data_IF_104080723664
#
_entry.id   IF_104080723664
#
_cell.length_a   1.000
_cell.length_b   1.000
_cell.length_c   1.000
_cell.angle_alpha   90.00
_cell.angle_beta   90.00
_cell.angle_gamma   90.00
#
_symmetry.space_group_name_H-M   'P 1'
#
loop_
_entity.id
_entity.type
_entity.pdbx_description
1 polymer ?
#
# COMPACT_ATOMS: atom_id res chain seq x y z
N UNK A 1 -10.96 2.35 -4.02
CA UNK A 1 -10.52 3.62 -3.37
C UNK A 1 -11.59 4.97 -3.53
N UNK A 2 -11.36 5.75 -2.59
CA UNK A 2 -12.31 7.39 -2.97
C UNK A 2 -12.27 8.47 -3.85
N UNK A 3 -11.81 8.03 -5.25
CA UNK A 3 -11.29 8.55 -6.52
C UNK A 3 -11.57 7.65 -7.82
N UNK A 4 -12.09 6.58 -7.61
CA UNK A 4 -13.16 5.73 -8.87
C UNK A 4 -13.94 5.91 -9.26
N UNK A 5 -14.59 6.62 -10.20
CA UNK A 5 -16.05 6.31 -10.82
C UNK A 5 -16.85 6.47 -10.11
N UNK A 6 -17.69 7.01 -9.37
CA UNK A 6 -18.78 6.79 -8.33
C UNK A 6 -18.47 6.78 -6.91
N UNK A 7 -16.90 7.44 -6.66
CA UNK A 7 -16.52 7.89 -5.06
C UNK A 7 -17.44 8.95 -4.22
N UNK A 8 -18.28 8.14 -3.85
CA UNK A 8 -19.32 8.91 -3.01
C UNK A 8 -18.56 9.54 -1.81
N UNK A 9 -17.54 9.23 -0.96
CA UNK A 9 -17.09 9.47 -0.03
C UNK A 9 -15.92 10.16 0.33
N UNK A 10 -15.53 10.57 -1.51
CA UNK A 10 -14.65 11.82 -1.57
C UNK A 10 -15.49 13.09 -1.45
N UNK A 11 -16.68 12.98 -1.95
CA UNK A 11 -17.38 14.35 -2.22
C UNK A 11 -18.23 14.30 -1.11
N UNK A 12 -18.35 13.35 -0.14
CA UNK A 12 -18.84 14.06 1.53
C UNK A 12 -17.54 13.96 2.53
N UNK A 13 -16.47 13.51 2.22
CA UNK A 13 -15.31 14.13 3.10
C UNK A 13 -14.50 15.37 2.79
N UNK A 14 -15.24 16.31 1.06
CA UNK A 14 -14.81 17.31 1.05
C UNK A 14 -15.33 18.32 1.83
N UNK A 15 -16.59 17.95 2.88
CA UNK A 15 -17.18 19.31 3.32
C UNK A 15 -16.54 19.28 5.10
N UNK A 16 -15.83 17.84 5.22
CA UNK A 16 -15.26 18.05 6.48
C UNK A 16 -13.79 19.04 6.86
N UNK A 17 -13.65 19.45 5.71
CA UNK A 17 -12.50 20.65 5.77
C UNK A 17 -13.22 22.03 6.10
N UNK A 18 -14.53 21.92 5.82
CA UNK A 18 -15.25 23.07 6.66
C UNK A 18 -15.52 23.38 8.24
N UNK A 19 -15.02 22.08 8.66
CA UNK A 19 -15.21 22.02 10.20
C UNK A 19 -16.31 21.60 11.07
N UNK A 20 -16.82 21.66 12.09
CA UNK A 20 -18.04 21.55 12.37
C UNK A 20 -19.01 22.80 12.66
N UNK A 21 -19.96 22.30 13.27
CA UNK A 21 -20.93 23.52 13.64
C UNK A 21 -20.25 24.27 14.57
N UNK A 22 -20.92 25.45 14.70
CA UNK A 22 -20.33 26.16 16.21
C UNK A 22 -20.95 25.22 17.33
N UNK A 23 -22.36 25.17 16.84
CA UNK A 23 -22.71 23.74 18.71
C UNK A 23 -22.02 22.81 18.50
N UNK A 24 -22.16 21.99 17.55
CA UNK A 24 -21.38 20.92 17.29
C UNK A 24 -19.72 21.25 18.34
N UNK A 25 -19.16 21.74 17.81
CA UNK A 25 -17.68 21.87 18.39
C UNK A 25 -18.05 22.21 19.94
N UNK A 26 -19.07 22.91 20.29
CA UNK A 26 -19.60 23.15 21.63
C UNK A 26 -19.73 22.02 22.52
N UNK A 27 -20.83 21.45 21.59
CA UNK A 27 -21.07 19.98 22.38
C UNK A 27 -19.88 18.83 22.90
N UNK A 28 -18.99 18.57 21.36
CA UNK A 28 -18.40 17.88 21.33
C UNK A 28 -16.98 18.29 22.57
N UNK A 29 -16.76 19.62 23.02
CA UNK A 29 -16.21 20.00 23.60
C UNK A 29 -16.24 19.76 25.18
N UNK A 30 -17.20 19.84 25.28
CA UNK A 30 -17.70 19.05 26.65
C UNK A 30 -18.04 17.67 26.82
N UNK A 31 -18.29 16.71 26.03
CA UNK A 31 -18.61 15.93 26.03
C UNK A 31 -16.85 14.82 26.30
N UNK A 32 -15.60 15.80 25.21
CA UNK A 32 -14.30 15.26 25.20
C UNK A 32 -13.47 15.41 26.46
N UNK A 33 -14.03 16.85 27.39
CA UNK A 33 -13.03 17.55 28.11
C UNK A 33 -11.91 18.47 27.12
N UNK A 34 -12.10 18.47 25.85
CA UNK A 34 -11.06 19.50 25.43
C UNK A 34 -11.55 20.46 24.59
N UNK A 35 -10.88 21.56 24.20
CA UNK A 35 -11.21 22.31 22.99
C UNK A 35 -11.38 22.17 21.78
N UNK A 36 -12.49 21.80 21.17
CA UNK A 36 -12.95 21.27 19.42
C UNK A 36 -12.90 22.56 18.90
N UNK A 37 -12.29 22.97 17.30
CA UNK A 37 -12.45 24.20 16.90
C UNK A 37 -13.70 23.87 15.89
N UNK A 38 -14.29 24.90 15.79
CA UNK A 38 -15.61 25.06 14.92
C UNK A 38 -15.32 25.55 13.76
N UNK A 39 -15.82 25.48 12.87
CA UNK A 39 -15.89 25.67 11.64
C UNK A 39 -16.54 27.22 11.01
N UNK A 40 -16.37 27.91 10.12
CA UNK A 40 -17.05 28.77 10.13
C UNK A 40 -18.59 28.93 8.87
N UNK A 41 -20.03 29.57 9.03
CA UNK A 41 -21.23 29.34 8.32
C UNK A 41 -21.54 28.04 8.95
N UNK A 42 -22.99 28.00 8.28
CA UNK A 42 -23.95 27.16 8.61
C UNK A 42 -24.42 25.70 7.45
N UNK A 43 -23.59 26.07 6.50
CA UNK A 43 -23.14 25.44 5.46
C UNK A 43 -23.58 23.44 5.60
N UNK A 44 -24.41 23.17 5.08
CA UNK A 44 -23.68 21.88 5.31
C UNK A 44 -24.56 21.20 6.75
N UNK A 45 -25.21 21.83 7.46
CA UNK A 45 -24.32 21.55 9.06
C UNK A 45 -24.88 20.08 9.32
N UNK A 46 -25.65 19.36 8.95
CA UNK A 46 -26.00 17.89 9.25
C UNK A 46 -25.06 16.74 8.80
N UNK A 47 -24.57 17.29 7.66
CA UNK A 47 -23.38 16.64 6.96
C UNK A 47 -22.19 16.90 7.94
N UNK A 48 -21.71 17.63 8.17
CA UNK A 48 -20.31 18.34 8.59
C UNK A 48 -20.09 17.95 9.77
N UNK A 49 -22.03 17.63 11.15
CA UNK A 49 -21.66 18.01 11.91
C UNK A 49 -21.63 16.28 12.02
N UNK A 50 -21.81 14.84 11.12
CA UNK A 50 -21.26 13.59 10.86
C UNK A 50 -20.13 13.38 10.60
N UNK A 51 -19.09 14.17 10.34
CA UNK A 51 -17.84 14.18 9.87
C UNK A 51 -16.92 13.91 10.93
N UNK A 52 -15.68 13.51 10.78
CA UNK A 52 -14.87 13.47 11.61
C UNK A 52 -13.38 13.09 10.78
N UNK A 53 -12.47 14.07 10.73
CA UNK A 53 -10.92 13.88 10.31
C UNK A 53 -10.46 13.41 11.25
N UNK A 54 -9.80 12.53 11.50
CA UNK A 54 -8.74 12.77 12.05
C UNK A 54 -7.16 12.41 11.67
N UNK A 55 -6.47 13.07 12.44
CA UNK A 55 -5.05 14.15 11.48
C UNK A 55 -3.95 13.17 11.93
N UNK A 56 -4.09 12.52 13.06
CA UNK A 56 -3.20 11.69 13.77
C UNK A 56 -2.81 10.32 13.05
N UNK A 57 -1.32 10.03 12.71
CA UNK A 57 -0.81 8.88 12.41
C UNK A 57 -0.17 8.48 13.87
N UNK A 58 -0.29 7.45 14.18
CA UNK A 58 0.63 7.04 15.36
C UNK A 58 1.46 6.15 14.76
N UNK A 59 1.38 5.19 13.60
CA UNK A 59 2.12 4.00 13.27
C UNK A 59 3.51 5.15 12.54
N UNK A 60 3.31 6.25 11.78
CA UNK A 60 4.36 7.16 11.43
C UNK A 60 4.46 8.19 12.40
N UNK A 61 5.48 8.34 12.96
CA UNK A 61 5.70 9.70 14.04
C UNK A 61 6.23 11.01 12.80
N UNK A 62 6.30 11.87 13.36
CA UNK A 62 6.71 12.89 12.92
C UNK A 62 8.69 12.49 12.37
N UNK A 63 9.14 11.90 12.72
CA UNK A 63 10.32 11.95 12.49
C UNK A 63 10.77 10.68 11.01
N UNK A 64 9.33 9.92 11.00
CA UNK A 64 9.36 8.85 9.58
C UNK A 64 9.28 9.74 8.16
N UNK A 65 9.79 9.46 7.44
CA UNK A 65 10.23 9.59 6.04
C UNK A 65 8.95 9.55 5.18
N UNK A 66 8.50 8.52 5.85
CA UNK A 66 7.34 7.78 4.75
C UNK A 66 5.98 8.82 5.50
N UNK A 67 6.07 8.98 6.97
CA UNK A 67 4.80 9.62 7.16
C UNK A 67 4.57 11.28 6.69
N UNK A 68 5.98 11.95 6.77
CA UNK A 68 6.53 13.05 6.29
C UNK A 68 6.39 13.16 4.53
N UNK A 69 6.37 12.16 3.60
CA UNK A 69 6.23 12.12 2.32
C UNK A 69 5.13 12.32 2.12
N UNK A 70 4.05 11.06 2.78
CA UNK A 70 2.39 10.98 2.82
C UNK A 70 1.84 12.40 2.91
N UNK A 71 2.17 12.65 3.63
CA UNK A 71 1.57 14.00 4.27
C UNK A 71 1.62 15.24 2.84
N UNK A 72 3.40 15.54 2.86
CA UNK A 72 3.88 16.56 1.51
C UNK A 72 2.57 15.98 -0.09
N UNK A 73 2.24 14.76 -0.19
CA UNK A 73 1.60 13.81 -1.39
C UNK A 73 0.22 14.87 -0.91
N UNK A 74 -0.30 14.23 -0.09
CA UNK A 74 -1.72 14.70 0.44
C UNK A 74 -2.20 16.39 0.27
N UNK A 75 -1.12 17.17 0.61
CA UNK A 75 -1.26 18.92 0.18
C UNK A 75 -1.09 18.88 -1.41
N UNK A 76 -0.13 17.58 -1.88
CA UNK A 76 -0.22 18.28 -3.40
C UNK A 76 1.27 19.46 -3.61
N UNK A 77 2.32 19.08 -2.30
CA UNK A 77 3.45 20.02 -2.21
C UNK A 77 4.17 18.98 -2.81
N UNK A 78 4.80 19.89 -4.12
CA UNK A 78 6.19 19.38 -4.81
C UNK A 78 7.29 19.52 -4.59
N UNK A 79 7.10 20.78 -3.43
CA UNK A 79 8.67 21.14 -3.14
C UNK A 79 8.91 20.46 -1.62
N UNK A 80 7.91 20.25 -0.71
CA UNK A 80 7.78 19.23 0.17
C UNK A 80 8.52 17.97 0.01
N UNK A 81 7.88 17.11 -1.03
CA UNK A 81 8.11 16.02 -1.46
C UNK A 81 9.91 15.83 -1.70
N UNK A 82 10.49 16.81 -2.97
CA UNK A 82 11.35 16.82 -2.86
C UNK A 82 12.32 16.99 -1.91
N UNK A 83 12.13 18.02 -0.51
CA UNK A 83 12.61 18.15 0.67
C UNK A 83 12.99 17.21 1.18
N UNK A 84 11.59 16.29 1.54
CA UNK A 84 11.70 15.13 2.10
C UNK A 84 12.87 14.01 1.87
N UNK A 85 12.84 13.79 0.60
CA UNK A 85 13.62 13.13 -0.33
C UNK A 85 15.36 13.57 -0.25
N UNK A 86 15.16 15.05 -0.13
CA UNK A 86 17.10 15.67 0.17
C UNK A 86 17.47 14.87 1.72
N UNK A 87 16.37 14.77 2.75
CA UNK A 87 16.82 14.14 4.13
C UNK A 87 16.97 12.99 4.28
N UNK A 88 18.25 12.83 5.79
CA UNK A 88 18.72 11.04 5.46
C UNK A 88 17.63 10.63 5.78
N UNK A 89 16.54 10.39 5.59
CA UNK A 89 15.73 8.98 6.36
C UNK A 89 15.88 7.37 5.67
N UNK A 90 15.92 6.73 6.83
CA UNK A 90 16.56 5.05 6.61
C UNK A 90 14.96 4.61 6.35
N UNK A 91 14.28 4.81 6.15
CA UNK A 91 12.77 4.38 5.53
C UNK A 91 12.29 4.71 4.48
N UNK A 92 13.03 5.64 3.68
CA UNK A 92 12.54 5.93 2.31
C UNK A 92 13.78 5.92 1.66
N UNK A 93 13.88 5.42 0.30
CA UNK A 93 14.93 5.65 -1.04
C UNK A 93 13.93 5.90 -2.06
N UNK A 94 14.85 6.55 -2.92
CA UNK A 94 14.15 6.70 -4.53
C UNK A 94 15.37 6.28 -5.22
N UNK A 95 15.22 5.53 -6.28
CA UNK A 95 16.01 4.59 -7.54
C UNK A 95 15.19 5.44 -8.37
N UNK A 96 16.50 5.92 -9.83
CA UNK A 96 15.79 6.57 -11.04
C UNK A 96 15.67 5.47 -11.86
N UNK A 97 15.28 5.35 -12.91
CA UNK A 97 14.44 4.24 -13.64
C UNK A 97 14.53 5.02 -15.44
N UNK A 98 15.60 5.11 -15.45
CA UNK A 98 16.12 5.53 -16.87
C UNK A 98 16.01 4.84 -18.37
N UNK A 99 17.15 3.54 -18.07
CA UNK A 99 18.11 2.72 -18.67
C UNK A 99 17.26 1.29 -18.60
N UNK A 100 17.95 0.39 -19.41
CA UNK A 100 16.98 -0.94 -19.21
C UNK A 100 18.30 -1.49 -18.12
N UNK A 101 19.55 -0.77 -17.12
CA UNK A 101 20.37 -1.11 -16.55
C UNK A 101 19.75 -0.85 -15.48
N UNK A 102 19.07 0.18 -14.72
CA UNK A 102 18.78 0.60 -13.44
C UNK A 102 17.47 -0.41 -13.45
N UNK A 103 16.29 -0.87 -14.53
CA UNK A 103 15.46 -1.79 -14.51
C UNK A 103 16.00 -3.23 -13.90
N UNK A 104 16.89 -3.14 -14.48
CA UNK A 104 17.58 -4.94 -14.14
C UNK A 104 18.13 -4.95 -12.24
N UNK A 105 18.58 -3.32 -12.25
CA UNK A 105 19.05 -2.70 -10.71
C UNK A 105 17.30 -2.90 -9.67
N UNK A 106 16.86 -3.00 -10.09
CA UNK A 106 15.27 -2.31 -9.64
C UNK A 106 14.68 -4.34 -9.38
N UNK A 107 14.87 -4.94 -10.43
CA UNK A 107 14.84 -6.24 -10.39
C UNK A 107 15.77 -7.10 -9.31
N UNK A 108 16.70 -6.52 -9.15
CA UNK A 108 17.56 -7.22 -8.18
C UNK A 108 17.48 -6.87 -6.68
N UNK A 109 16.86 -5.42 -6.29
CA UNK A 109 16.60 -4.70 -4.97
C UNK A 109 15.18 -5.82 -4.81
N UNK A 110 14.36 -5.96 -5.68
CA UNK A 110 12.71 -6.48 -5.33
C UNK A 110 13.15 -8.18 -5.53
N UNK A 111 14.08 -8.54 -5.08
CA UNK A 111 14.73 -10.31 -5.33
C UNK A 111 15.25 -10.29 -3.95
N UNK A 112 15.81 -8.64 -3.47
CA UNK A 112 16.55 -9.02 -2.44
C UNK A 112 15.40 -8.65 -1.23
N UNK A 113 13.81 -8.15 -1.34
CA UNK A 113 12.87 -7.45 -0.77
C UNK A 113 12.27 -9.21 -0.67
N UNK A 114 12.07 -9.63 -1.76
CA UNK A 114 11.81 -11.30 -1.51
C UNK A 114 12.50 -12.21 -0.60
N UNK A 115 13.89 -11.91 -0.37
CA UNK A 115 14.80 -12.38 0.13
C UNK A 115 14.14 -13.80 1.14
N UNK A 116 14.06 -12.84 2.23
CA UNK A 116 13.38 -14.08 3.49
C UNK A 116 12.41 -15.04 2.55
N UNK A 117 11.23 -14.54 2.07
CA UNK A 117 10.45 -15.29 1.77
C UNK A 117 10.97 -16.54 0.85
N UNK A 118 11.37 -16.09 -0.27
CA UNK A 118 12.23 -17.54 -0.96
C UNK A 118 13.19 -18.23 0.38
N UNK A 119 13.85 -17.50 0.71
CA UNK A 119 14.98 -18.51 1.71
C UNK A 119 14.33 -19.37 2.37
N UNK A 120 12.68 -19.20 3.30
CA UNK A 120 11.72 -20.14 4.16
C UNK A 120 11.30 -21.13 2.98
N UNK A 121 10.83 -20.32 1.66
CA UNK A 121 10.29 -21.73 0.33
C UNK A 121 11.33 -22.55 0.38
N UNK A 122 12.35 -22.36 0.26
CA UNK A 122 14.03 -23.29 0.18
C UNK A 122 14.42 -23.92 1.33
N UNK A 123 13.38 -23.01 2.29
CA UNK A 123 14.07 -24.46 3.62
C UNK A 123 12.97 -25.28 3.89
N UNK A 124 11.60 -25.23 3.06
CA UNK A 124 10.51 -25.48 3.58
C UNK A 124 9.84 -25.83 4.75
N UNK A 125 9.70 -24.00 4.94
CA UNK A 125 9.46 -23.82 5.96
C UNK A 125 7.94 -24.14 6.73
N UNK A 126 7.10 -23.89 7.71
CA UNK A 126 5.87 -23.90 8.13
C UNK A 126 5.12 -22.69 6.73
N UNK A 127 4.01 -23.16 6.16
CA UNK A 127 3.19 -22.48 5.52
C UNK A 127 3.00 -20.78 6.28
N UNK A 128 2.58 -20.69 7.46
CA UNK A 128 2.70 -19.73 7.86
C UNK A 128 3.82 -18.58 8.14
N UNK A 129 4.78 -19.12 8.42
CA UNK A 129 5.77 -18.05 8.55
C UNK A 129 6.12 -17.19 6.96
N UNK A 130 5.86 -18.54 5.72
CA UNK A 130 5.86 -17.83 4.32
C UNK A 130 5.14 -16.89 4.17
N UNK A 131 3.87 -17.05 4.54
CA UNK A 131 2.88 -15.65 4.21
C UNK A 131 3.44 -14.73 4.97
N UNK A 132 3.58 -14.98 6.54
CA UNK A 132 3.85 -13.38 7.24
C UNK A 132 5.21 -12.81 6.46
N UNK A 133 6.11 -13.78 5.99
CA UNK A 133 7.16 -13.52 5.83
C UNK A 133 7.16 -12.65 3.54
N UNK A 134 5.93 -13.10 3.26
CA UNK A 134 5.86 -12.50 1.93
C UNK A 134 4.87 -11.00 2.23
N UNK A 135 4.16 -10.83 3.50
CA UNK A 135 3.52 -9.68 3.62
C UNK A 135 5.30 -8.33 4.09
N UNK A 136 6.21 -8.65 4.24
CA UNK A 136 7.17 -7.80 4.84
C UNK A 136 7.40 -6.94 3.45
N UNK A 137 7.53 -7.35 2.23
CA UNK A 137 7.70 -6.62 0.53
C UNK A 137 6.46 -6.61 -0.22
N UNK A 138 6.79 -6.01 -0.88
CA UNK A 138 5.43 -5.94 -1.85
C UNK A 138 5.93 -4.50 -2.95
N UNK A 139 5.80 -4.85 -4.63
CA UNK A 139 5.68 -4.52 -5.18
C UNK A 139 4.56 -3.49 -6.06
N UNK A 140 4.42 -1.97 -5.74
CA UNK A 140 3.57 -1.67 -6.41
C UNK A 140 3.52 -0.50 -7.41
N UNK A 141 2.48 -0.60 -8.32
CA UNK A 141 2.09 -0.03 -9.56
C UNK A 141 0.97 0.46 -10.06
N UNK A 142 0.97 1.38 -10.83
CA UNK A 142 -0.21 2.00 -11.58
C UNK A 142 -0.46 1.55 -12.44
N UNK A 143 0.18 0.72 -13.09
CA UNK A 143 -0.63 -0.30 -14.39
C UNK A 143 -1.05 -1.00 -14.54
N UNK A 144 -1.65 -1.75 -15.52
CA UNK A 144 -2.46 -3.03 -15.27
C UNK A 144 -1.42 -3.86 -16.23
N UNK A 145 -1.03 -3.09 -17.28
CA UNK A 145 -0.34 -3.85 -18.46
C UNK A 145 0.96 -3.16 -19.01
N UNK A 146 1.41 -4.11 -19.55
CA UNK A 146 3.19 -2.99 -20.01
C UNK A 146 4.26 -3.40 -19.28
N UNK A 147 5.55 -2.82 -19.55
CA UNK A 147 7.01 -3.32 -18.63
C UNK A 147 6.69 -2.97 -17.44
N UNK A 148 5.87 -2.29 -17.01
CA UNK A 148 5.82 -0.95 -15.76
C UNK A 148 4.22 -1.96 -15.01
N UNK A 149 3.32 -2.66 -15.81
CA UNK A 149 2.19 -3.03 -15.17
C UNK A 149 2.39 -4.35 -14.61
N UNK A 150 1.54 -4.86 -13.88
CA UNK A 150 1.30 -6.10 -12.89
C UNK A 150 1.59 -6.88 -14.09
N UNK A 151 0.99 -7.40 -14.92
CA UNK A 151 1.35 -8.63 -15.91
C UNK A 151 2.40 -8.41 -15.90
N UNK A 152 3.76 -7.28 -16.53
CA UNK A 152 4.34 -7.18 -17.16
C UNK A 152 6.13 -7.59 -16.55
N UNK A 153 5.36 -6.72 -14.67
CA UNK A 153 6.26 -7.20 -13.73
C UNK A 153 6.13 -8.85 -13.31
N UNK A 154 4.93 -9.49 -13.63
CA UNK A 154 5.18 -10.65 -13.17
C UNK A 154 6.06 -11.63 -13.77
N UNK A 155 5.53 -11.19 -14.80
CA UNK A 155 6.48 -11.70 -16.35
C UNK A 155 8.17 -12.11 -16.18
N UNK A 156 8.59 -10.77 -15.87
CA UNK A 156 10.24 -10.33 -15.63
C UNK A 156 10.49 -10.78 -14.63
N UNK A 157 9.70 -10.56 -13.06
CA UNK A 157 9.94 -11.19 -11.66
C UNK A 157 10.65 -12.87 -12.27
N UNK A 158 9.33 -12.99 -12.46
CA UNK A 158 9.24 -14.99 -12.15
C UNK A 158 10.86 -15.02 -13.45
N UNK A 159 10.86 -14.16 -14.52
CA UNK A 159 11.98 -14.68 -15.06
C UNK A 159 13.48 -14.50 -14.40
N UNK A 160 13.28 -13.45 -13.69
CA UNK A 160 14.70 -13.04 -13.72
C UNK A 160 14.81 -13.93 -11.69
N UNK A 161 13.96 -14.31 -11.33
CA UNK A 161 13.92 -15.46 -10.82
C UNK A 161 14.78 -17.07 -10.69
N UNK A 162 13.75 -17.10 -12.29
CA UNK A 162 14.22 -18.84 -13.04
C UNK A 162 15.70 -18.54 -13.18
N UNK A 163 16.43 -17.28 -13.33
CA UNK A 163 17.81 -17.38 -14.04
C UNK A 163 18.71 -17.62 -12.44
N UNK A 164 18.31 -16.59 -11.72
CA UNK A 164 19.05 -16.97 -10.49
C UNK A 164 18.90 -18.27 -9.70
N UNK A 165 18.07 -19.05 -10.65
CA UNK A 165 17.27 -20.17 -9.65
C UNK A 165 16.67 -20.11 -8.18
N UNK A 166 16.32 -19.38 -8.03
CA UNK A 166 15.47 -18.96 -6.40
C UNK A 166 14.18 -20.12 -7.22
N UNK A 167 13.10 -19.96 -8.34
CA UNK A 167 12.42 -20.46 -8.72
C UNK A 167 12.58 -21.85 -9.64
N UNK A 168 11.95 -23.19 -9.66
CA UNK A 168 11.65 -23.87 -10.65
C UNK A 168 10.39 -23.85 -11.49
N UNK A 169 10.46 -23.35 -12.69
CA UNK A 169 9.02 -23.44 -13.36
C UNK A 169 9.09 -24.61 -14.42
N UNK A 170 7.93 -25.24 -14.78
CA UNK A 170 7.57 -26.07 -15.86
C UNK A 170 7.09 -25.35 -16.55
N UNK A 171 7.34 -25.20 -17.87
CA UNK A 171 6.98 -24.41 -19.07
C UNK A 171 5.94 -24.86 -19.14
N UNK A 172 4.88 -26.24 -19.16
CA UNK A 172 3.71 -26.69 -19.33
C UNK A 172 2.63 -26.76 -17.82
N UNK A 173 3.21 -25.72 -16.98
CA UNK A 173 2.21 -25.87 -15.73
C UNK A 173 2.06 -24.23 -15.35
N UNK A 174 1.19 -23.85 -14.85
CA UNK A 174 1.01 -22.31 -14.80
C UNK A 174 1.87 -22.09 -12.86
N UNK A 175 1.60 -23.42 -12.58
CA UNK A 175 1.89 -23.56 -10.94
C UNK A 175 2.95 -24.61 -10.96
N UNK A 176 4.17 -23.49 -9.96
CA UNK A 176 5.27 -23.73 -9.54
C UNK A 176 5.02 -23.52 -7.96
N UNK A 177 5.43 -24.50 -7.67
CA UNK A 177 6.01 -23.93 -5.54
C UNK A 177 6.66 -22.80 -5.32
N UNK A 178 5.59 -21.98 -4.26
CA UNK A 178 6.42 -20.55 -4.29
C UNK A 178 5.12 -19.64 -4.92
N UNK A 179 4.69 -19.96 -5.72
CA UNK A 179 3.81 -19.09 -6.44
C UNK A 179 2.88 -18.09 -5.71
N UNK A 180 3.17 -16.81 -5.23
CA UNK A 180 1.85 -16.19 -4.66
C UNK A 180 1.04 -16.12 -5.84
N UNK A 181 -0.41 -15.93 -5.11
CA UNK A 181 -1.91 -15.31 -6.30
C UNK A 181 -2.41 -14.66 -5.14
N UNK A 182 -3.54 -14.31 -5.95
CA UNK A 182 -4.55 -13.15 -5.46
C UNK A 182 -5.85 -13.87 -5.85
N UNK A 183 -6.70 -13.86 -4.78
CA UNK A 183 -8.27 -14.23 -5.16
C UNK A 183 -8.70 -12.83 -5.57
N UNK A 184 -9.61 -13.04 -7.13
CA UNK A 184 -10.27 -11.69 -7.51
C UNK A 184 -11.36 -11.59 -7.58
N UNK A 185 -12.57 -12.08 -7.06
CA UNK A 185 -13.77 -12.43 -6.65
C UNK A 185 -13.86 -13.21 -5.43
N UNK A 186 -14.72 -12.24 -4.46
CA UNK A 186 -15.43 -13.26 -3.00
C UNK A 186 -15.90 -14.79 -3.71
N UNK A 187 -15.57 -15.48 -2.12
CA UNK A 187 -15.96 -17.12 -2.41
C UNK A 187 -16.29 -17.41 -1.00
N UNK A 188 -17.77 -17.08 -0.41
CA UNK A 188 -17.83 -17.41 0.95
C UNK A 188 -17.65 -19.01 1.34
N UNK A 189 -17.83 -19.57 0.18
CA UNK A 189 -17.71 -21.35 0.55
C UNK A 189 -16.83 -21.68 1.32
N UNK A 190 -15.44 -20.69 0.71
CA UNK A 190 -14.20 -21.64 1.29
C UNK A 190 -13.90 -20.02 2.44
N UNK A 191 -14.68 -18.93 2.18
CA UNK A 191 -14.23 -18.06 3.18
C UNK A 191 -13.19 -17.19 2.98
N UNK A 192 -13.30 -17.00 1.63
CA UNK A 192 -11.68 -16.18 0.91
C UNK A 192 -12.99 -14.50 -0.03
N UNK A 193 -12.17 -13.58 0.20
CA UNK A 193 -12.48 -11.93 -0.35
C UNK A 193 -11.26 -11.75 -1.43
N UNK A 194 -12.01 -11.38 -2.32
CA UNK A 194 -11.17 -10.36 -3.30
C UNK A 194 -10.03 -9.10 -2.46
N UNK A 195 -8.75 -9.51 -3.54
CA UNK A 195 -7.44 -9.25 -2.81
C UNK A 195 -7.03 -10.15 -1.65
N UNK A 196 -7.35 -11.19 -1.12
CA UNK A 196 -6.86 -12.19 -0.33
C UNK A 196 -5.89 -12.87 -1.14
N UNK A 197 -4.49 -13.55 -0.48
CA UNK A 197 -3.57 -13.49 -1.03
C UNK A 197 -2.82 -14.91 -0.35
N UNK A 198 -2.81 -15.93 -1.39
CA UNK A 198 -2.30 -17.19 -0.68
C UNK A 198 -1.06 -17.75 -1.73
N UNK A 199 -0.65 -18.47 -0.97
CA UNK A 199 0.94 -18.91 -1.91
C UNK A 199 0.50 -20.47 -2.14
N UNK A 200 1.14 -21.05 -3.37
CA UNK A 200 1.09 -22.49 -3.73
C UNK A 200 1.88 -23.23 -3.16
N UNK A 201 2.50 -24.30 -2.52
CA UNK A 201 3.25 -24.78 -1.93
C UNK A 201 2.74 -26.32 -2.51
N UNK A 202 3.73 -26.57 -2.25
CA UNK A 202 3.88 -28.66 -2.77
C UNK A 202 4.37 -29.49 -1.69
N UNK A 203 3.74 -29.80 -0.62
CA UNK A 203 3.59 -30.27 0.79
C UNK A 203 3.26 -31.82 0.40
N UNK A 204 3.20 -32.68 -0.62
CA UNK A 204 2.46 -34.06 -0.67
C UNK A 204 1.26 -34.19 -0.49
#
# INVERSE_FOLDING_TARGET
>A
ASVEAGAVLGDICAYANAGFTAERAGQLSRLTGTHIPSGTGTEAASLRDSLCLLQKSYRFGSDSGIGQLAAAINRGDKMAVKTVFQQDFTDIEKRLLQSGEDYIAMLEEALSGYGRYLDLLQARAEPDLIIQAFNEYQLLCALREGPFGVAGLNERIEQFMQQKRKIHRNPHSRWYEGRPVMIARNDSALGLFNGDIGIALDRG
#
